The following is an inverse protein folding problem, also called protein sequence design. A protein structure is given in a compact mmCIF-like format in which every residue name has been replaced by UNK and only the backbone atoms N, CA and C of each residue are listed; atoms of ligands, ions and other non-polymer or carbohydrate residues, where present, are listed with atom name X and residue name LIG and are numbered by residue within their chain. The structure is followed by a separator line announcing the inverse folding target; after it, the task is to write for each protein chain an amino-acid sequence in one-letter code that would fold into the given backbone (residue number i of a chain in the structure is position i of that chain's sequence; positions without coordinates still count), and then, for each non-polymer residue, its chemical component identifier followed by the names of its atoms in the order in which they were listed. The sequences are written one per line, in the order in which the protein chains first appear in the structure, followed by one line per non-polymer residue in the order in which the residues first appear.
data_IF_516518917789
#
_entry.id   IF_516518917789
#
_cell.length_a   1.000
_cell.length_b   1.000
_cell.length_c   1.000
_cell.angle_alpha   90.00
_cell.angle_beta   90.00
_cell.angle_gamma   90.00
#
_symmetry.space_group_name_H-M   'P 1'
#
loop_
_entity.id
_entity.type
_entity.pdbx_description
1 polymer ?
#
# COMPACT_ATOMS: atom_id res chain seq x y z
N UNK A 1 13.97 -14.16 37.86
CA UNK A 1 13.01 -15.16 38.10
C UNK A 1 11.99 -14.54 38.67
N UNK A 2 12.25 -13.42 39.70
CA UNK A 2 11.23 -12.70 40.65
C UNK A 2 10.02 -11.44 40.04
N UNK A 3 10.44 -11.29 39.01
CA UNK A 3 9.40 -10.36 38.10
C UNK A 3 7.95 -10.99 37.40
N UNK A 4 8.22 -12.23 37.11
CA UNK A 4 6.99 -13.03 36.78
C UNK A 4 5.93 -13.28 37.75
N UNK A 5 6.02 -13.66 38.91
CA UNK A 5 5.60 -14.04 39.73
C UNK A 5 4.80 -12.64 40.21
N UNK A 6 5.26 -11.38 40.23
CA UNK A 6 4.36 -10.45 40.82
C UNK A 6 3.00 -10.69 39.78
N UNK A 7 3.46 -10.03 38.10
CA UNK A 7 2.73 -9.80 37.62
C UNK A 7 1.37 -11.05 37.31
N UNK A 8 1.42 -12.27 37.52
CA UNK A 8 0.68 -13.54 37.58
C UNK A 8 -0.32 -12.90 38.89
N UNK A 9 0.36 -12.90 40.23
CA UNK A 9 -0.70 -12.63 41.45
C UNK A 9 -1.14 -11.52 40.94
N UNK A 10 -1.16 -10.12 40.04
CA UNK A 10 -1.60 -8.94 40.09
C UNK A 10 -2.62 -9.46 38.82
N UNK A 11 -2.48 -9.95 37.94
CA UNK A 11 -3.77 -10.70 37.14
C UNK A 11 -5.22 -11.48 37.97
N UNK A 12 -4.24 -12.26 38.64
CA UNK A 12 -5.26 -13.23 39.70
C UNK A 12 -5.96 -12.85 40.27
N UNK A 13 -5.58 -11.63 40.93
CA UNK A 13 -6.17 -10.68 42.09
C UNK A 13 -7.52 -9.58 41.59
N UNK A 14 -6.77 -8.79 40.00
CA UNK A 14 -8.19 -7.91 39.31
C UNK A 14 -9.05 -8.86 38.51
N UNK A 15 -8.86 -10.18 38.39
CA UNK A 15 -9.58 -11.32 37.98
C UNK A 15 -10.45 -11.69 38.63
N UNK A 16 -10.38 -12.29 40.11
CA UNK A 16 -11.63 -12.15 41.06
C UNK A 16 -12.40 -10.97 41.73
N UNK A 17 -11.70 -9.71 41.66
CA UNK A 17 -12.14 -8.64 42.39
C UNK A 17 -13.09 -7.85 41.45
N UNK A 18 -13.08 -8.60 39.68
CA UNK A 18 -14.09 -8.20 38.87
C UNK A 18 -14.93 -9.18 39.00
N UNK A 19 -14.74 -10.00 39.16
CA UNK A 19 -15.54 -11.48 39.17
C UNK A 19 -16.81 -10.83 40.70
N UNK A 20 -16.40 -10.66 41.78
CA UNK A 20 -16.86 -10.06 42.95
C UNK A 20 -17.90 -9.20 42.68
N UNK A 21 -17.41 -8.24 42.06
CA UNK A 21 -18.04 -6.80 41.73
C UNK A 21 -19.21 -7.19 41.02
N UNK A 22 -19.06 -8.15 40.23
CA UNK A 22 -20.12 -8.49 39.10
C UNK A 22 -21.31 -9.33 40.36
N UNK A 23 -20.87 -10.12 40.55
CA UNK A 23 -21.63 -10.43 41.80
C UNK A 23 -22.10 -10.16 42.50
N UNK A 24 -21.55 -9.13 43.35
CA UNK A 24 -22.40 -7.80 44.29
C UNK A 24 -23.55 -6.89 43.05
N UNK A 25 -23.20 -6.58 42.60
CA UNK A 25 -24.26 -6.12 41.43
C UNK A 25 -25.51 -6.63 41.03
N UNK A 26 -25.13 -7.87 40.25
CA UNK A 26 -26.04 -8.74 39.91
C UNK A 26 -26.85 -9.70 40.66
N UNK A 27 -26.16 -9.84 41.87
CA UNK A 27 -26.71 -11.05 42.97
C UNK A 27 -27.28 -10.45 44.06
N UNK A 28 -26.51 -9.34 44.89
CA UNK A 28 -26.75 -9.07 46.06
C UNK A 28 -27.22 -7.70 45.87
N UNK A 29 -28.14 -7.08 44.82
CA UNK A 29 -28.81 -5.73 44.31
C UNK A 29 -28.24 -4.79 44.65
N UNK A 30 -26.78 -4.63 45.25
CA UNK A 30 -26.24 -3.41 45.66
C UNK A 30 -26.07 -2.49 44.56
N UNK A 31 -26.65 -0.86 44.61
CA UNK A 31 -26.75 -0.12 43.61
C UNK A 31 -24.95 0.22 43.35
N UNK A 32 -24.71 0.55 42.28
CA UNK A 32 -23.32 1.18 41.57
C UNK A 32 -23.47 2.48 42.26
N UNK A 33 -22.02 2.88 42.70
CA UNK A 33 -21.60 4.25 43.11
C UNK A 33 -21.32 4.81 42.31
N UNK A 34 -21.44 6.22 42.43
CA UNK A 34 -20.87 7.24 41.75
C UNK A 34 -19.59 7.23 40.76
N UNK A 35 -18.62 6.65 41.65
CA UNK A 35 -16.84 5.98 41.08
C UNK A 35 -17.32 5.03 40.53
N UNK A 36 -18.30 4.28 40.54
CA UNK A 36 -18.19 2.62 39.74
C UNK A 36 -18.35 3.25 38.53
N UNK A 37 -19.60 3.89 38.58
CA UNK A 37 -20.44 4.32 37.13
C UNK A 37 -19.28 5.06 36.49
N UNK A 38 -18.22 6.10 36.85
CA UNK A 38 -17.79 6.89 36.36
C UNK A 38 -16.50 6.08 35.41
N UNK A 39 -15.97 4.47 36.57
CA UNK A 39 -15.10 3.91 35.66
C UNK A 39 -15.88 3.16 34.46
N UNK A 40 -16.57 2.29 34.74
CA UNK A 40 -17.28 1.89 33.77
C UNK A 40 -17.38 2.84 32.11
N UNK A 41 -18.14 3.96 32.36
CA UNK A 41 -17.50 5.42 31.52
C UNK A 41 -16.55 5.25 30.62
N UNK A 42 -15.26 5.16 31.42
CA UNK A 42 -14.18 5.23 31.43
C UNK A 42 -13.34 4.31 30.20
N UNK A 43 -13.79 2.93 30.93
CA UNK A 43 -13.68 1.54 30.19
C UNK A 43 -14.47 1.39 28.83
N UNK A 44 -15.50 2.29 29.39
CA UNK A 44 -16.53 1.92 27.76
C UNK A 44 -15.92 2.22 26.39
N UNK A 45 -15.36 3.77 26.75
CA UNK A 45 -14.80 4.91 26.22
C UNK A 45 -13.25 4.42 25.58
N UNK A 46 -12.57 3.73 27.25
CA UNK A 46 -11.40 3.23 26.23
C UNK A 46 -11.26 2.20 24.80
N UNK A 47 -12.65 0.91 25.59
CA UNK A 47 -13.07 0.23 23.92
C UNK A 47 -12.85 0.31 22.83
N UNK A 48 -13.98 1.44 23.07
CA UNK A 48 -14.59 2.37 21.89
C UNK A 48 -13.38 3.02 20.81
N UNK A 49 -12.93 3.75 21.62
CA UNK A 49 -11.10 4.37 21.22
C UNK A 49 -10.40 3.53 20.25
N UNK A 50 -10.07 2.02 21.04
CA UNK A 50 -9.43 1.19 20.50
C UNK A 50 -10.18 0.50 19.61
N UNK A 51 -11.58 0.47 19.29
CA UNK A 51 -12.37 -0.25 18.40
C UNK A 51 -11.91 1.38 17.48
N UNK A 52 -12.14 2.33 17.14
CA UNK A 52 -12.01 3.50 16.25
C UNK A 52 -11.19 3.23 15.77
N UNK A 53 -9.56 3.12 16.48
CA UNK A 53 -8.11 2.94 16.03
C UNK A 53 -7.88 1.82 15.63
N UNK A 54 -8.91 0.86 15.49
CA UNK A 54 -8.29 -0.59 14.46
C UNK A 54 -8.83 -0.18 13.20
N UNK A 55 -10.19 0.43 13.04
CA UNK A 55 -10.77 0.49 11.93
C UNK A 55 -10.08 1.59 11.11
N UNK A 56 -10.08 2.98 11.88
CA UNK A 56 -9.17 3.93 11.43
C UNK A 56 -8.31 3.43 10.74
N UNK A 57 -7.11 2.75 11.30
CA UNK A 57 -5.76 1.96 10.74
C UNK A 57 -5.99 1.59 9.53
N UNK A 58 -7.45 0.50 9.68
CA UNK A 58 -7.67 -0.64 8.33
C UNK A 58 -7.91 0.26 7.14
N UNK A 59 -8.91 1.42 7.36
CA UNK A 59 -9.14 2.42 6.94
C UNK A 59 -7.79 3.21 6.09
N UNK A 60 -6.96 3.76 6.86
CA UNK A 60 -5.96 4.01 5.96
C UNK A 60 -4.85 3.19 5.48
N UNK A 61 -4.52 2.05 5.89
CA UNK A 61 -4.31 0.88 4.85
C UNK A 61 -5.07 0.66 3.56
N UNK A 62 -6.47 0.26 3.49
CA UNK A 62 -7.22 0.50 2.13
C UNK A 62 -7.29 1.58 1.51
N UNK A 63 -7.03 2.82 1.78
CA UNK A 63 -6.94 3.88 1.24
C UNK A 63 -5.72 3.83 0.31
N UNK A 64 -4.47 3.90 1.61
CA UNK A 64 -2.99 3.91 0.79
C UNK A 64 -2.73 2.93 -0.51
N UNK A 65 -3.61 1.71 -0.56
CA UNK A 65 -3.18 0.83 -1.22
C UNK A 65 -4.08 1.52 -2.54
N UNK A 66 -4.91 2.12 -2.58
CA UNK A 66 -6.07 2.57 -3.90
C UNK A 66 -4.80 3.05 -4.59
N UNK A 67 -4.00 3.73 -4.01
CA UNK A 67 -2.81 4.41 -5.03
C UNK A 67 -1.88 3.45 -5.80
N UNK A 68 -1.81 2.25 -5.40
CA UNK A 68 -0.93 1.52 -5.78
C UNK A 68 -2.22 0.55 -7.35
N UNK A 69 -3.68 0.69 -6.97
CA UNK A 69 -4.22 -0.26 -6.94
C UNK A 69 -5.32 0.34 -8.32
N UNK A 70 -5.91 1.40 -7.83
CA UNK A 70 -6.57 2.50 -8.76
C UNK A 70 -6.15 3.17 -9.57
N UNK A 71 -5.05 4.39 -8.83
CA UNK A 71 -4.51 5.60 -9.28
C UNK A 71 -3.16 6.22 -8.73
N UNK A 72 -1.90 6.10 -8.85
CA UNK A 72 -0.82 6.60 -8.39
C UNK A 72 -1.44 8.40 -8.37
N UNK A 73 -1.73 9.01 -9.20
CA UNK A 73 -1.68 10.46 -9.10
C UNK A 73 -3.45 10.97 -9.35
N UNK A 74 -4.75 10.12 -8.37
CA UNK A 74 -5.69 10.51 -8.26
C UNK A 74 -6.22 12.43 -8.39
N UNK A 75 -7.55 12.54 -9.24
CA UNK A 75 -7.83 13.76 -9.23
C UNK A 75 -8.91 13.92 -7.65
N UNK A 76 -8.66 15.30 -7.38
CA UNK A 76 -9.48 15.42 -5.69
C UNK A 76 -10.87 15.01 -5.53
N UNK A 77 -11.30 15.02 -6.88
CA UNK A 77 -12.83 14.54 -6.75
C UNK A 77 -12.57 12.65 -6.68
N UNK A 78 -11.83 12.12 -7.45
CA UNK A 78 -11.38 10.65 -7.17
C UNK A 78 -11.17 10.15 -5.60
N UNK A 79 -10.12 11.14 -4.94
CA UNK A 79 -10.01 10.90 -3.35
C UNK A 79 -10.84 11.24 -2.51
N UNK A 80 -11.83 12.42 -3.08
CA UNK A 80 -12.78 12.11 -2.30
C UNK A 80 -13.70 11.17 -1.75
N UNK A 81 -14.26 10.58 -3.52
CA UNK A 81 -15.08 9.15 -3.74
C UNK A 81 -14.26 7.95 -2.86
N UNK A 82 -13.09 8.01 -2.85
CA UNK A 82 -12.30 6.79 -1.90
C UNK A 82 -12.60 7.12 -0.89
N UNK A 83 -11.92 8.45 -0.01
CA UNK A 83 -12.14 8.47 1.46
C UNK A 83 -13.82 8.78 1.95
N UNK A 84 -14.97 8.60 1.65
CA UNK A 84 -16.04 7.84 1.44
C UNK A 84 -16.49 6.58 1.44
N UNK A 85 -15.87 6.13 1.12
CA UNK A 85 -16.09 4.46 0.79
C UNK A 85 -15.23 3.79 2.09
N UNK A 86 -13.95 4.28 2.13
CA UNK A 86 -12.73 3.40 2.81
C UNK A 86 -13.14 2.89 4.32
N UNK A 87 -14.14 3.29 5.11
CA UNK A 87 -14.63 3.26 6.82
C UNK A 87 -15.66 2.47 6.86
N UNK A 88 -16.19 2.66 5.98
CA UNK A 88 -17.48 1.12 5.53
C UNK A 88 -16.62 -0.38 5.39
N UNK A 89 -15.33 -0.05 4.32
CA UNK A 89 -15.10 -0.98 4.05
C UNK A 89 -14.41 -1.17 5.52
N UNK A 90 -13.53 -0.91 5.56
CA UNK A 90 -12.50 -1.00 7.08
C UNK A 90 -13.40 -1.60 8.34
N UNK A 91 -14.72 -1.29 8.22
CA UNK A 91 -15.43 -1.98 9.35
C UNK A 91 -15.95 -3.28 8.88
N UNK A 92 -16.39 -3.28 7.59
CA UNK A 92 -16.59 -4.32 6.89
C UNK A 92 -15.61 -5.67 7.24
N UNK A 93 -13.97 -5.31 7.26
CA UNK A 93 -13.24 -6.03 7.19
C UNK A 93 -12.58 -6.24 8.42
N UNK A 94 -12.83 -5.42 9.22
CA UNK A 94 -12.46 -5.70 11.06
C UNK A 94 -13.84 -6.67 11.48
N UNK A 95 -14.49 -6.48 10.83
CA UNK A 95 -15.96 -6.63 11.63
C UNK A 95 -16.84 -6.35 12.92
N UNK A 96 -16.16 -4.70 12.99
CA UNK A 96 -16.85 -3.54 13.83
C UNK A 96 -17.69 -2.93 13.03
N UNK A 97 -18.60 -2.76 13.50
CA UNK A 97 -20.01 -1.61 13.63
C UNK A 97 -19.56 -0.28 14.32
N UNK A 98 -19.42 0.90 13.66
CA UNK A 98 -18.56 1.82 14.88
C UNK A 98 -19.47 3.23 13.77
N UNK A 99 -19.88 4.06 14.47
CA UNK A 99 -19.95 5.71 13.87
C UNK A 99 -18.56 6.25 13.04
N UNK A 100 -18.30 7.05 11.55
CA UNK A 100 -17.28 7.30 11.47
C UNK A 100 -16.62 8.24 12.01
N UNK A 101 -15.56 8.07 12.22
CA UNK A 101 -14.20 8.98 12.72
C UNK A 101 -14.66 10.23 12.19
N UNK A 102 -14.47 11.29 13.28
CA UNK A 102 -14.69 12.81 12.44
C UNK A 102 -13.23 13.19 12.33
N UNK A 103 -12.10 12.45 12.44
CA UNK A 103 -11.02 12.90 12.66
C UNK A 103 -10.62 12.26 10.72
N UNK A 104 -11.25 11.11 10.14
CA UNK A 104 -10.70 10.12 9.17
C UNK A 104 -10.00 11.09 8.12
N UNK A 105 -10.66 12.30 7.38
CA UNK A 105 -10.50 13.51 6.18
C UNK A 105 -9.57 13.57 6.66
N UNK A 106 -8.89 14.20 7.95
CA UNK A 106 -7.42 14.66 8.56
C UNK A 106 -6.31 13.45 7.96
N UNK A 107 -6.52 12.61 8.56
CA UNK A 107 -5.98 11.30 8.72
C UNK A 107 -5.31 10.84 7.38
N UNK A 108 -6.27 10.71 6.67
CA UNK A 108 -6.48 10.46 5.06
C UNK A 108 -5.62 11.18 3.89
N UNK A 109 -5.85 12.93 4.17
CA UNK A 109 -5.54 14.00 3.77
C UNK A 109 -3.72 13.96 3.20
N UNK A 110 -2.56 13.25 4.11
CA UNK A 110 -1.26 13.16 3.65
C UNK A 110 -0.69 11.93 3.49
N UNK A 111 -2.00 10.83 3.14
CA UNK A 111 -1.70 9.48 3.06
C UNK A 111 -1.27 9.54 1.15
N UNK A 112 -1.80 10.00 0.10
CA UNK A 112 -1.23 10.80 -0.85
C UNK A 112 0.48 11.00 -1.52
N UNK A 113 0.35 11.91 -1.01
CA UNK A 113 1.66 12.63 -1.11
C UNK A 113 2.64 11.82 -0.35
N UNK A 114 2.60 11.26 1.00
CA UNK A 114 3.11 10.41 1.51
C UNK A 114 3.52 9.31 1.14
N UNK A 115 2.27 8.49 0.14
CA UNK A 115 3.02 7.54 -0.64
C UNK A 115 3.41 7.56 -1.73
N UNK A 116 3.65 8.49 -2.15
CA UNK A 116 4.42 9.02 -4.08
C UNK A 116 5.77 9.34 -3.00
N UNK A 117 5.97 9.78 -1.90
CA UNK A 117 7.55 9.93 -1.30
C UNK A 117 8.09 8.97 -1.23
N UNK A 118 7.15 8.02 -0.27
CA UNK A 118 7.83 6.40 0.27
C UNK A 118 8.16 5.53 -1.37
N UNK A 119 7.40 5.68 -2.12
CA UNK A 119 7.87 5.16 -3.81
C UNK A 119 8.69 5.52 -4.13
N UNK A 120 9.22 6.80 -4.44
CA UNK A 120 10.31 7.27 -4.81
C UNK A 120 11.65 6.98 -3.75
N UNK A 121 11.32 7.55 -2.72
CA UNK A 121 12.22 7.34 -1.94
C UNK A 121 12.92 5.70 -1.78
N UNK A 122 12.25 4.56 -1.77
CA UNK A 122 12.66 3.54 -2.23
C UNK A 122 13.18 2.88 -3.07
N UNK A 123 12.62 3.58 -4.40
CA UNK A 123 13.17 3.43 -5.57
C UNK A 123 14.52 4.09 -6.49
N UNK A 124 14.90 4.80 -5.67
CA UNK A 124 16.05 5.78 -5.65
C UNK A 124 17.30 5.57 -5.51
N UNK A 125 17.61 4.44 -4.72
CA UNK A 125 18.67 3.63 -4.27
C UNK A 125 19.10 2.43 -4.97
N UNK A 126 17.68 1.63 -5.58
CA UNK A 126 17.82 0.67 -6.90
C UNK A 126 18.38 1.66 -8.12
N UNK A 127 18.09 2.26 -8.29
CA UNK A 127 18.10 2.64 -9.59
C UNK A 127 19.53 3.31 -9.55
N UNK A 128 19.85 3.67 -8.75
CA UNK A 128 21.97 4.26 -8.57
C UNK A 128 22.48 2.59 -8.58
N UNK A 129 21.89 1.34 -7.85
CA UNK A 129 22.94 0.26 -7.81
C UNK A 129 22.22 -0.53 -8.94
N UNK A 130 21.48 -0.42 -9.83
CA UNK A 130 21.10 -1.08 -10.53
C UNK A 130 21.98 -0.84 -12.35
N UNK A 131 21.81 0.55 -12.22
CA UNK A 131 22.10 1.15 -13.22
C UNK A 131 23.65 1.50 -13.71
N UNK A 132 24.21 1.53 -12.29
CA UNK A 132 25.38 2.56 -12.11
C UNK A 132 25.99 3.78 -12.02
N UNK A 133 24.64 4.81 -11.83
CA UNK A 133 24.68 6.37 -11.46
C UNK A 133 25.88 6.34 -10.72
N UNK A 134 26.86 7.10 -10.64
CA UNK A 134 28.25 7.94 -9.97
C UNK A 134 27.85 8.79 -9.38
N UNK A 135 28.12 9.20 -7.74
CA UNK A 135 28.14 10.12 -7.18
C UNK A 135 29.14 11.21 -7.51
N UNK A 136 30.36 11.01 -7.94
CA UNK A 136 31.37 11.76 -8.50
C UNK A 136 31.56 12.74 -9.03
N UNK A 137 31.99 14.27 -8.40
CA UNK A 137 31.80 15.44 -9.23
C UNK A 137 32.65 15.23 -10.58
N UNK A 138 33.66 14.60 -10.63
CA UNK A 138 34.63 14.48 -11.57
C UNK A 138 33.90 14.33 -13.20
N UNK A 139 34.23 15.38 -13.96
CA UNK A 139 33.97 15.94 -15.26
C UNK A 139 33.31 14.06 -16.07
N UNK A 140 34.43 13.02 -16.22
CA UNK A 140 34.07 11.90 -16.67
C UNK A 140 32.65 11.17 -16.47
N UNK A 141 32.46 11.41 -14.53
CA UNK A 141 31.35 11.06 -13.84
C UNK A 141 30.38 11.89 -14.49
N UNK A 142 30.51 12.87 -14.52
CA UNK A 142 29.35 13.88 -15.01
C UNK A 142 28.75 13.59 -16.35
N UNK A 143 29.32 12.80 -17.36
CA UNK A 143 29.11 12.95 -18.73
C UNK A 143 29.02 11.28 -18.61
N UNK A 144 29.60 10.32 -17.87
CA UNK A 144 28.32 8.66 -18.01
C UNK A 144 27.53 9.11 -17.30
N UNK A 145 26.95 9.73 -16.53
CA UNK A 145 25.46 9.61 -15.84
C UNK A 145 24.24 10.25 -17.04
N UNK A 146 25.04 11.69 -17.93
CA UNK A 146 24.16 12.14 -18.52
C UNK A 146 24.31 11.18 -20.04
N UNK A 147 25.12 10.33 -20.52
CA UNK A 147 24.72 9.51 -21.61
C UNK A 147 24.16 8.19 -21.06
N UNK A 148 23.98 7.54 -19.80
CA UNK A 148 23.24 6.53 -19.03
C UNK A 148 22.19 6.82 -18.79
N UNK A 149 21.45 8.11 -19.02
CA UNK A 149 20.21 8.29 -18.32
C UNK A 149 19.23 8.71 -19.86
N UNK A 150 20.44 9.28 -21.01
CA UNK A 150 19.53 9.22 -22.01
C UNK A 150 19.82 8.03 -22.47
N UNK A 151 20.77 6.91 -22.71
CA UNK A 151 20.52 5.58 -22.94
C UNK A 151 19.57 4.75 -22.64
N UNK A 152 18.86 4.83 -21.19
CA UNK A 152 18.11 3.81 -20.30
C UNK A 152 16.67 4.89 -20.92
N UNK A 153 16.44 5.84 -21.05
CA UNK A 153 15.49 6.48 -21.28
C UNK A 153 15.15 5.88 -22.77
N UNK A 154 15.70 5.92 -23.67
CA UNK A 154 15.71 5.28 -25.15
C UNK A 154 15.13 4.51 -25.42
N UNK A 155 13.76 4.37 -25.59
CA UNK A 155 12.82 3.02 -26.04
C UNK A 155 12.52 2.40 -24.94
N UNK A 156 12.27 3.10 -23.75
CA UNK A 156 12.12 2.33 -22.45
C UNK A 156 13.12 1.01 -21.83
N UNK A 157 14.40 1.52 -22.34
CA UNK A 157 15.17 0.29 -22.39
C UNK A 157 15.62 0.52 -20.48
N UNK A 158 15.14 1.07 -19.62
CA UNK A 158 15.00 0.58 -18.05
C UNK A 158 14.28 -0.09 -17.87
N UNK A 159 12.78 -0.68 -18.61
CA UNK A 159 11.93 -1.42 -18.40
C UNK A 159 12.49 -2.77 -18.96
N UNK A 160 13.67 -2.75 -19.86
CA UNK A 160 13.99 -4.00 -20.53
C UNK A 160 14.97 -5.12 -19.95
N UNK A 161 14.08 -6.45 -20.05
CA UNK A 161 14.94 -7.68 -19.15
C UNK A 161 16.58 -8.07 -19.26
N UNK A 162 17.23 -8.29 -18.57
CA UNK A 162 19.19 -8.61 -19.00
C UNK A 162 19.20 -9.21 -19.91
N UNK A 163 18.29 -10.12 -20.85
CA UNK A 163 18.50 -11.02 -21.89
C UNK A 163 18.31 -10.13 -23.15
N UNK A 164 19.11 -10.37 -24.25
CA UNK A 164 18.91 -10.22 -25.37
C UNK A 164 17.44 -10.78 -25.93
N UNK A 165 16.59 -9.54 -26.28
CA UNK A 165 15.39 -10.01 -26.52
C UNK A 165 14.57 -10.12 -25.58
N UNK A 166 14.86 -9.70 -24.63
CA UNK A 166 14.05 -10.11 -23.04
C UNK A 166 12.63 -9.12 -23.79
N UNK A 167 11.64 -10.18 -23.17
CA UNK A 167 9.88 -9.10 -23.13
C UNK A 167 10.21 -7.93 -22.35
N UNK A 168 9.35 -6.62 -22.59
CA UNK A 168 8.87 -5.54 -21.44
C UNK A 168 9.06 -5.88 -20.29
N UNK A 169 9.31 -4.67 -19.47
CA UNK A 169 8.95 -4.43 -18.15
C UNK A 169 10.01 -5.83 -17.75
N UNK A 170 10.63 -6.87 -17.53
CA UNK A 170 11.82 -8.12 -16.87
C UNK A 170 12.48 -7.41 -16.40
N UNK A 171 13.21 -6.12 -16.45
CA UNK A 171 14.03 -5.78 -15.76
C UNK A 171 14.09 -6.13 -14.33
N UNK A 172 14.98 -6.65 -13.65
CA UNK A 172 14.59 -7.03 -12.21
C UNK A 172 14.76 -5.76 -11.27
N UNK A 173 14.91 -4.58 -11.51
CA UNK A 173 14.55 -3.72 -10.54
C UNK A 173 13.28 -3.35 -10.04
N UNK A 174 12.07 -4.02 -11.30
CA UNK A 174 10.69 -3.72 -11.09
C UNK A 174 9.90 -4.51 -10.13
N UNK A 175 10.51 -5.90 -10.05
CA UNK A 175 10.17 -7.06 -9.15
C UNK A 175 10.78 -6.31 -7.77
N UNK A 176 12.22 -6.03 -7.68
CA UNK A 176 12.64 -5.98 -6.44
C UNK A 176 11.93 -4.47 -5.89
N UNK A 177 11.54 -3.38 -6.79
CA UNK A 177 10.59 -2.03 -6.48
C UNK A 177 9.17 -2.65 -5.66
N UNK A 178 8.43 -3.88 -6.59
CA UNK A 178 7.67 -3.76 -5.86
C UNK A 178 7.54 -4.89 -4.63
N UNK A 179 8.26 -5.49 -4.54
CA UNK A 179 8.49 -6.39 -3.44
C UNK A 179 8.99 -5.12 -2.08
N UNK A 180 9.61 -4.04 -2.22
CA UNK A 180 10.05 -3.52 -1.28
C UNK A 180 8.93 -2.37 -1.10
N UNK A 181 8.11 -2.17 -1.78
CA UNK A 181 6.71 -1.27 -1.47
C UNK A 181 5.67 -2.60 -1.12
N UNK A 182 5.12 -3.04 -1.28
CA UNK A 182 4.21 -4.03 -1.25
C UNK A 182 4.14 -5.67 -0.18
N UNK A 183 5.29 -5.63 -0.98
CA UNK A 183 5.40 -7.29 -0.11
C UNK A 183 7.04 -7.10 0.69
N UNK A 184 7.28 -6.00 1.72
CA UNK A 184 8.38 -6.24 2.13
C UNK A 184 8.31 -7.32 3.32
N UNK A 185 7.20 -7.41 3.74
CA UNK A 185 6.69 -8.28 5.27
C UNK A 185 5.19 -8.83 5.03
N UNK A 186 4.78 -9.65 5.84
CA UNK A 186 3.48 -10.59 6.35
C UNK A 186 2.23 -9.39 6.56
N UNK A 187 2.59 -8.30 6.88
CA UNK A 187 1.73 -6.81 7.17
C UNK A 187 1.80 -6.02 5.86
N UNK A 188 2.92 -6.17 5.07
CA UNK A 188 2.66 -5.15 3.75
C UNK A 188 1.61 -5.15 3.35
N UNK A 189 1.19 -4.19 2.22
CA UNK A 189 -0.31 -4.43 1.48
C UNK A 189 -0.33 -4.92 0.71
N UNK A 190 0.27 -5.73 -0.10
CA UNK A 190 0.19 -6.55 -1.08
C UNK A 190 0.17 -8.17 -0.72
N UNK A 191 -0.01 -8.39 0.61
CA UNK A 191 -0.38 -9.42 1.78
C UNK A 191 -1.49 -9.14 2.32
N UNK A 192 -1.94 -8.04 2.82
CA UNK A 192 -2.99 -7.64 3.37
C UNK A 192 -3.87 -7.74 2.33
N UNK A 193 -4.13 -7.48 1.38
CA UNK A 193 -5.21 -6.77 0.27
C UNK A 193 -4.67 -7.99 -0.89
N UNK A 194 -4.24 -8.79 -0.78
CA UNK A 194 -4.35 -9.85 -2.00
C UNK A 194 -5.75 -9.81 -3.05
N UNK A 195 -6.63 -9.43 -3.03
CA UNK A 195 -7.45 -9.11 -4.13
C UNK A 195 -7.17 -7.72 -4.79
N UNK A 196 -6.63 -7.05 -3.77
CA UNK A 196 -5.97 -5.87 -4.95
C UNK A 196 -5.09 -6.01 -5.38
N UNK A 197 -3.65 -6.88 -5.38
CA UNK A 197 -2.89 -7.17 -5.93
C UNK A 197 -2.47 -8.00 -6.85
N UNK A 198 -3.82 -9.12 -7.09
CA UNK A 198 -3.92 -10.15 -7.17
C UNK A 198 -4.62 -10.17 -8.69
N UNK A 199 -4.20 -10.26 -10.09
CA UNK A 199 -2.60 -10.28 -10.32
C UNK A 199 -2.65 -9.02 -10.30
N UNK A 200 -1.25 -8.92 -10.09
CA UNK A 200 -0.24 -7.60 -10.20
C UNK A 200 -1.15 -6.46 -10.83
N UNK A 201 -1.54 -5.15 -10.11
CA UNK A 201 -2.37 -4.26 -11.05
C UNK A 201 -1.22 -3.21 -11.54
N UNK A 202 -2.11 -2.96 -13.18
CA UNK A 202 -0.93 -2.18 -13.90
C UNK A 202 -1.01 -0.75 -13.41
N UNK A 203 -1.28 -0.64 -12.48
CA UNK A 203 -1.59 0.70 -11.72
C UNK A 203 -0.15 0.99 -11.07
N UNK A 204 -0.40 -0.53 -10.36
CA UNK A 204 1.10 -0.39 -9.25
C UNK A 204 2.66 -0.58 -10.41
N UNK A 205 2.98 -1.31 -11.33
CA UNK A 205 3.79 -1.36 -12.35
C UNK A 205 3.86 -0.08 -13.08
N UNK A 206 2.53 0.52 -13.37
CA UNK A 206 2.97 2.41 -13.85
C UNK A 206 3.84 3.18 -12.80
N UNK A 207 2.91 3.04 -11.76
CA UNK A 207 3.69 4.44 -10.75
C UNK A 207 5.52 3.52 -10.76
N UNK A 208 5.92 2.52 -10.09
CA UNK A 208 7.05 2.32 -10.18
C UNK A 208 8.24 2.33 -11.76
N UNK A 209 7.69 1.95 -12.63
CA UNK A 209 7.98 2.29 -13.89
C UNK A 209 8.13 3.88 -13.68
N UNK A 210 7.04 4.70 -13.31
CA UNK A 210 7.26 6.30 -13.38
C UNK A 210 7.79 6.95 -12.75
N UNK A 211 8.14 6.26 -11.34
CA UNK A 211 9.31 6.63 -10.01
C UNK A 211 10.56 5.94 -10.97
N UNK A 212 10.75 4.94 -11.21
CA UNK A 212 12.42 4.66 -11.81
C UNK A 212 12.55 5.98 -12.61
N UNK A 213 11.98 5.83 -13.86
CA UNK A 213 12.61 6.88 -15.02
C UNK A 213 12.44 8.52 -13.90
N UNK A 214 11.87 8.63 -12.94
CA UNK A 214 12.07 10.05 -12.08
C UNK A 214 13.34 9.93 -11.83
N UNK A 215 13.81 8.94 -11.10
CA UNK A 215 15.18 9.18 -10.63
C UNK A 215 16.20 8.60 -11.65
N UNK A 216 15.80 8.49 -12.95
CA UNK A 216 16.85 8.39 -13.93
C UNK A 216 17.01 9.89 -14.22
N UNK A 217 15.86 10.38 -14.49
CA UNK A 217 15.89 12.68 -14.35
C UNK A 217 16.39 12.84 -13.78
N UNK A 218 16.79 12.83 -12.65
CA UNK A 218 17.74 13.51 -11.84
C UNK A 218 19.29 13.12 -11.68
N UNK A 219 19.53 12.40 -12.81
CA UNK A 219 21.08 12.31 -12.98
C UNK A 219 21.28 13.09 -14.49
N UNK A 220 20.24 13.39 -15.50
CA UNK A 220 20.09 13.63 -16.85
C UNK A 220 21.11 14.99 -17.09
N UNK A 221 21.53 15.61 -15.98
CA UNK A 221 22.05 17.08 -15.99
C UNK A 221 23.79 16.56 -16.12
N UNK A 222 23.91 15.51 -15.26
CA UNK A 222 25.15 15.04 -15.16
C UNK A 222 25.81 15.44 -13.41
N UNK A 223 25.14 16.19 -12.68
CA UNK A 223 24.96 16.16 -11.62
C UNK A 223 23.41 15.66 -10.53
N UNK A 224 23.29 14.63 -9.51
CA UNK A 224 22.11 14.51 -9.40
C UNK A 224 21.10 15.58 -8.56
N UNK A 225 20.52 15.99 -9.60
CA UNK A 225 19.46 17.22 -9.05
C UNK A 225 18.32 16.02 -8.46
N UNK A 226 17.29 16.46 -7.25
CA UNK A 226 16.65 15.94 -6.43
C UNK A 226 15.27 16.44 -7.37
N UNK A 227 14.66 15.48 -7.77
CA UNK A 227 12.99 16.04 -8.52
C UNK A 227 12.14 15.92 -7.91
N UNK A 228 10.78 16.39 -7.88
CA UNK A 228 9.56 16.38 -7.19
C UNK A 228 8.61 15.28 -7.67
N UNK A 229 8.50 13.59 -6.98
CA UNK A 229 7.35 13.04 -7.76
C UNK A 229 6.31 13.39 -7.49
N UNK A 230 5.78 14.32 -7.98
CA UNK A 230 4.18 15.55 -7.78
C UNK A 230 3.68 15.27 -8.76
N UNK A 231 2.27 15.52 -8.71
CA UNK A 231 0.91 15.35 -9.84
C UNK A 231 1.68 16.13 -11.12
N UNK A 232 2.03 17.42 -10.65
CA UNK A 232 2.08 18.29 -11.86
C UNK A 232 3.50 18.02 -12.49
N UNK A 233 4.61 17.04 -12.34
CA UNK A 233 5.65 17.22 -12.53
C UNK A 233 5.57 15.47 -13.41
N UNK A 234 5.15 14.40 -13.13
CA UNK A 234 5.06 12.94 -13.58
C UNK A 234 3.29 12.16 -13.89
N UNK A 235 2.07 13.14 -13.35
CA UNK A 235 0.74 12.66 -14.07
C UNK A 235 1.22 12.13 -15.03
N UNK A 236 1.46 12.79 -16.06
CA UNK A 236 1.85 12.23 -17.56
C UNK A 236 2.54 11.33 -18.06
N UNK A 237 3.63 11.14 -17.52
CA UNK A 237 4.73 9.86 -17.72
C UNK A 237 3.94 8.81 -16.86
N UNK A 238 3.12 8.83 -15.63
CA UNK A 238 2.69 7.41 -15.04
C UNK A 238 1.03 7.27 -16.27
N UNK A 239 0.58 8.02 -16.57
CA UNK A 239 -0.78 7.82 -17.88
C UNK A 239 -0.11 7.01 -19.16
N UNK A 240 1.05 7.31 -19.29
CA UNK A 240 1.42 6.66 -20.52
C UNK A 240 2.28 5.34 -20.42
N UNK A 241 2.51 4.96 -19.01
CA UNK A 241 3.32 3.60 -18.75
C UNK A 241 1.84 3.55 -19.01
N UNK A 242 0.75 3.84 -17.87
CA UNK A 242 -0.15 2.75 -18.02
C UNK A 242 -1.07 2.12 -19.38
N UNK A 243 -0.78 3.36 -20.22
CA UNK A 243 -1.25 2.88 -21.43
C UNK A 243 -0.66 2.18 -22.10
N UNK A 244 0.37 1.94 -22.38
CA UNK A 244 1.38 1.48 -22.95
C UNK A 244 1.27 0.03 -22.34
N UNK A 245 0.99 -0.71 -20.93
CA UNK A 245 0.97 -1.55 -20.23
C UNK A 245 -0.75 -2.08 -20.63
N UNK A 246 -1.56 -1.26 -20.58
CA UNK A 246 -2.89 -1.65 -21.24
C UNK A 246 -3.12 -2.03 -22.60
N UNK A 247 -2.29 -0.92 -23.42
CA UNK A 247 -2.29 -1.47 -24.82
C UNK A 247 -2.00 -2.64 -25.14
N UNK A 248 -1.15 -3.24 -24.91
CA UNK A 248 -0.45 -4.19 -24.85
C UNK A 248 -1.29 -5.69 -24.60
N UNK A 249 -1.72 -5.78 -23.49
CA UNK A 249 -3.16 -6.13 -23.00
C UNK A 249 -3.99 -6.75 -24.31
N UNK A 250 -4.30 -5.57 -25.18
CA UNK A 250 -5.38 -5.50 -25.96
C UNK A 250 -4.58 -6.06 -27.11
N UNK A 251 -3.52 -5.75 -27.65
CA UNK A 251 -2.65 -6.32 -28.91
C UNK A 251 -2.30 -8.01 -28.72
N UNK A 252 -2.10 -8.18 -27.57
CA UNK A 252 -1.98 -9.74 -27.15
C UNK A 252 -2.58 -10.65 -27.37
N UNK A 253 -4.06 -9.89 -28.16
CA UNK A 253 -5.15 -11.11 -28.00
C UNK A 253 -5.28 -12.22 -29.62
N UNK A 254 -4.22 -11.67 -30.64
CA UNK A 254 -3.83 -12.47 -31.71
C UNK A 254 -2.69 -13.98 -31.80
N UNK A 255 -2.34 -13.66 -30.55
CA UNK A 255 -1.27 -15.34 -30.60
C UNK A 255 -1.39 -15.26 -29.65
N UNK A 256 -2.37 -16.62 -29.49
CA UNK A 256 -2.06 -17.64 -28.49
C UNK A 256 -3.35 -17.45 -26.73
N UNK A 257 -3.34 -18.67 -26.62
CA UNK A 257 -4.26 -18.71 -25.26
C UNK A 257 -4.08 -18.11 -24.17
N UNK A 258 -2.30 -17.38 -23.80
CA UNK A 258 -2.28 -16.68 -22.65
C UNK A 258 -1.84 -15.82 -23.06
N UNK A 259 -2.15 -14.18 -22.67
CA UNK A 259 -1.80 -13.18 -22.41
C UNK A 259 -0.55 -12.96 -21.31
N UNK A 260 0.68 -12.78 -22.33
CA UNK A 260 2.07 -12.85 -22.08
C UNK A 260 2.09 -11.17 -20.13
N UNK A 261 1.07 -10.70 -20.68
CA UNK A 261 1.21 -9.19 -19.20
C UNK A 261 0.43 -10.01 -18.44
N UNK A 262 -0.66 -10.94 -18.34
CA UNK A 262 -1.41 -11.80 -17.67
C UNK A 262 -0.48 -12.37 -16.55
N UNK A 263 0.52 -12.96 -17.84
CA UNK A 263 1.54 -14.10 -16.19
C UNK A 263 2.16 -13.06 -16.15
N UNK A 264 3.05 -12.34 -16.67
CA UNK A 264 3.94 -11.34 -16.00
C UNK A 264 3.09 -10.98 -14.86
N UNK A 265 1.68 -10.51 -14.93
CA UNK A 265 1.97 -9.65 -13.24
C UNK A 265 1.08 -10.60 -12.33
N UNK A 266 0.80 -11.90 -12.92
CA UNK A 266 0.66 -12.73 -11.84
C UNK A 266 2.36 -13.50 -11.01
N UNK A 267 2.81 -13.64 -12.17
CA UNK A 267 4.27 -13.78 -11.55
C UNK A 267 5.08 -12.69 -10.84
N UNK A 268 4.63 -11.59 -10.61
CA UNK A 268 5.31 -10.54 -10.17
C UNK A 268 4.47 -10.52 -8.72
N UNK A 269 3.56 -10.74 -8.94
CA UNK A 269 2.11 -10.85 -7.15
C UNK A 269 2.77 -12.20 -6.86
N UNK A 270 3.07 -13.71 -7.00
CA UNK A 270 3.76 -14.72 -6.65
C UNK A 270 5.28 -14.93 -6.09
N UNK A 271 6.04 -14.18 -7.01
CA UNK A 271 7.01 -13.72 -6.11
C UNK A 271 7.16 -12.52 -5.33
N UNK A 272 6.32 -11.80 -5.00
CA UNK A 272 6.12 -10.35 -4.04
C UNK A 272 5.68 -11.79 -2.35
N UNK A 273 5.23 -12.64 -2.72
CA UNK A 273 4.57 -13.51 -1.83
C UNK A 273 5.53 -14.17 -1.30
N UNK A 274 6.36 -14.83 -1.87
CA UNK A 274 7.25 -15.78 -2.15
C UNK A 274 8.51 -14.82 -0.92
N UNK A 275 8.89 -13.60 -1.43
CA UNK A 275 9.61 -12.44 -0.92
C UNK A 275 9.10 -12.09 0.49
N UNK A 276 7.78 -11.65 0.97
CA UNK A 276 6.85 -11.83 2.22
C UNK A 276 7.03 -13.05 2.98
N UNK A 277 7.53 -13.99 2.64
CA UNK A 277 7.53 -15.55 3.06
C UNK A 277 6.06 -16.00 3.69
N UNK A 278 5.13 -15.92 2.77
CA UNK A 278 4.07 -16.36 2.33
C UNK A 278 3.54 -17.53 1.28
N UNK A 279 3.35 -18.46 2.27
CA UNK A 279 3.04 -19.81 1.41
C UNK A 279 2.01 -19.28 0.04
N UNK A 280 2.67 -20.12 -0.84
CA UNK A 280 1.58 -20.06 -1.93
C UNK A 280 0.25 -20.93 -1.78
N UNK A 281 -0.35 -21.17 -0.79
CA UNK A 281 -1.73 -21.40 -0.14
C UNK A 281 -3.06 -20.58 -1.17
N UNK A 282 -4.28 -20.79 -1.38
CA UNK A 282 -4.98 -20.55 -1.65
C UNK A 282 -5.22 -19.39 -1.03
N UNK A 283 -5.92 -18.36 -1.58
CA UNK A 283 -6.11 -17.19 -0.57
C UNK A 283 -7.37 -17.60 -0.62
N UNK A 284 -7.23 -17.31 0.78
CA UNK A 284 -8.82 -18.00 1.72
C UNK A 284 -10.05 -16.92 1.13
N UNK A 285 -10.87 -17.45 0.84
CA UNK A 285 -11.94 -16.63 0.39
C UNK A 285 -12.87 -15.82 1.11
N UNK A 286 -12.18 -15.86 2.49
CA UNK A 286 -13.14 -14.78 3.76
C UNK A 286 -14.06 -13.46 3.24
N UNK A 287 -12.96 -12.77 2.71
CA UNK A 287 -13.32 -11.25 2.80
C UNK A 287 -13.13 -10.22 1.73
N UNK A 288 -14.42 -10.82 0.71
CA UNK A 288 -14.13 -10.07 -0.51
C UNK A 288 -14.43 -8.98 -1.28
N UNK A 289 -13.71 -7.90 -1.32
CA UNK A 289 -13.48 -7.09 -2.23
C UNK A 289 -13.04 -7.08 -3.49
N UNK A 290 -14.04 -7.55 -4.54
CA UNK A 290 -13.78 -7.74 -5.93
C UNK A 290 -13.52 -6.00 -6.49
N UNK A 291 -12.54 -6.24 -7.91
CA UNK A 291 -12.61 -4.42 -8.26
C UNK A 291 -13.69 -3.94 -8.54
N UNK A 292 -14.50 -4.49 -9.42
CA UNK A 292 -15.92 -4.04 -9.72
C UNK A 292 -16.47 -3.68 -8.48
N UNK A 293 -16.87 -4.04 -7.02
CA UNK A 293 -17.41 -3.85 -5.87
C UNK A 293 -16.59 -2.66 -5.26
N UNK A 294 -14.86 -2.61 -5.10
CA UNK A 294 -14.41 -1.50 -4.51
C UNK A 294 -14.88 -0.21 -5.48
N UNK A 295 -15.07 -0.43 -6.71
CA UNK A 295 -15.07 0.86 -8.39
C UNK A 295 -16.31 1.41 -7.78
N UNK A 296 -17.40 0.18 -7.41
CA UNK A 296 -19.15 0.78 -7.45
C UNK A 296 -18.97 1.58 -6.15
N UNK A 297 -18.52 0.95 -5.05
CA UNK A 297 -18.34 1.36 -3.77
C UNK A 297 -17.70 2.66 -4.35
N UNK A 298 -17.05 3.24 -4.61
CA UNK A 298 -16.22 4.46 -4.83
C UNK A 298 -17.07 5.45 -5.61
N UNK A 299 -17.34 4.60 -6.55
CA UNK A 299 -18.07 5.83 -7.75
C UNK A 299 -19.61 6.14 -6.96
N UNK A 300 -20.39 5.08 -6.48
CA UNK A 300 -21.92 5.49 -5.56
C UNK A 300 -21.74 6.58 -4.83
N UNK A 301 -20.45 6.53 -4.21
CA UNK A 301 -20.16 7.78 -3.05
C UNK A 301 -20.33 9.12 -3.93
N UNK A 302 -19.42 9.21 -5.22
CA UNK A 302 -19.21 10.71 -5.91
C UNK A 302 -20.84 10.73 -6.52
N UNK A 303 -21.95 9.85 -6.23
CA UNK A 303 -23.49 10.29 -7.09
C UNK A 303 -24.12 10.61 -5.45
N UNK A 304 -23.68 10.78 -4.74
CA UNK A 304 -24.71 11.16 -3.17
C UNK A 304 -24.13 12.46 -2.81
#
# INVERSE_FOLDING_TARGET
MRAGLDLKRGLSKMSHARAYRKYAYETLGIVKTTSDRARDVVATQATYDEQEERVASTAEAIYRSFFGYRDAFPTPEQESGWASSVWTMACTKTGITIATSINLAERLAGIGPRFRSTVKEKIMPLVERYYGFETSKAPESLSHNIELARALKTDGAFSKGDEEHALPYRHRIIQQAINIIWFNDRSSDGVVFPNFFNPMPYEAIAVVLTAIECCIDEWSHGPWIRIPFAYGNYKEVYCDHLEALKGLSDQGLQLRSCDPLRQLRSEIFNKGRDHAGVPRRSINQGDHWTRNQVDAACDKALST
#
